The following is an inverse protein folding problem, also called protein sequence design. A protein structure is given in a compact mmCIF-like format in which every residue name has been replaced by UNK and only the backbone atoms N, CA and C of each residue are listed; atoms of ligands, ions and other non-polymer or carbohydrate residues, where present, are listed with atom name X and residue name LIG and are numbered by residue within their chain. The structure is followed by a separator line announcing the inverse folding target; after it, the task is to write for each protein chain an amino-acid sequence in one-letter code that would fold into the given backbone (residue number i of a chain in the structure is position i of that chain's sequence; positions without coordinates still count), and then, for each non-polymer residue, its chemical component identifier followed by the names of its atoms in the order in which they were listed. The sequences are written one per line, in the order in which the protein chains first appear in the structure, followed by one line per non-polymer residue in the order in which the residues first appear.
data_IF_952627333776
#
_entry.id   IF_952627333776
#
_cell.length_a   1.000
_cell.length_b   1.000
_cell.length_c   1.000
_cell.angle_alpha   90.00
_cell.angle_beta   90.00
_cell.angle_gamma   90.00
#
_symmetry.space_group_name_H-M   'P 1'
#
loop_
_entity.id
_entity.type
_entity.pdbx_description
1 polymer ?
#
# COMPACT_ATOMS: atom_id res chain seq x y z
N UNK A 1 11.66 31.63 -7.42
CA UNK A 1 11.12 30.41 -7.70
C UNK A 1 10.23 30.15 -6.85
N UNK A 2 8.69 29.51 -7.24
CA UNK A 2 8.31 28.73 -6.15
C UNK A 2 8.79 27.19 -6.30
N UNK A 3 9.56 27.00 -5.40
CA UNK A 3 9.76 25.45 -5.16
C UNK A 3 8.40 24.07 -5.49
N UNK A 4 8.34 23.62 -6.18
CA UNK A 4 7.41 22.78 -6.37
C UNK A 4 7.47 21.64 -5.46
N UNK A 5 6.15 22.02 -4.36
CA UNK A 5 6.45 21.43 -2.88
C UNK A 5 6.32 19.99 -3.33
N UNK A 6 5.68 19.18 -4.36
CA UNK A 6 5.60 17.75 -4.60
C UNK A 6 7.07 17.43 -5.24
N UNK A 7 7.80 18.80 -6.08
CA UNK A 7 9.02 17.83 -6.37
C UNK A 7 9.74 17.71 -5.58
N UNK A 8 9.91 18.65 -4.36
CA UNK A 8 11.02 18.67 -2.88
C UNK A 8 10.46 17.50 -2.24
N UNK A 9 9.08 17.44 -2.17
CA UNK A 9 9.20 16.08 -1.47
C UNK A 9 9.19 14.86 -1.68
N UNK A 10 9.35 14.58 -3.25
CA UNK A 10 9.76 12.95 -4.05
C UNK A 10 10.99 13.38 -3.88
N UNK A 11 11.74 14.62 -4.22
CA UNK A 11 13.10 14.74 -4.20
C UNK A 11 13.90 14.24 -2.56
N UNK A 12 13.28 14.96 -1.73
CA UNK A 12 14.11 14.06 -0.34
C UNK A 12 13.08 12.76 -0.53
N UNK A 13 11.96 12.05 -0.65
CA UNK A 13 12.17 10.46 -0.39
C UNK A 13 12.97 9.52 -1.11
N UNK A 14 12.74 10.05 -2.46
CA UNK A 14 13.99 9.14 -3.02
C UNK A 14 15.07 9.17 -2.82
N UNK A 15 15.74 10.22 -2.72
CA UNK A 15 17.17 10.71 -2.28
C UNK A 15 18.07 11.27 -3.52
N UNK A 16 17.32 11.36 -4.57
CA UNK A 16 17.95 11.99 -6.05
C UNK A 16 16.39 13.12 -6.32
N UNK A 17 17.61 13.69 -7.25
CA UNK A 17 16.93 14.87 -8.00
C UNK A 17 15.95 14.72 -8.43
N UNK A 18 14.50 15.18 -8.42
CA UNK A 18 13.40 15.01 -9.40
C UNK A 18 13.26 16.27 -10.37
N UNK A 19 12.67 15.78 -11.48
CA UNK A 19 12.46 17.06 -12.20
C UNK A 19 11.67 17.08 -13.31
N UNK A 20 10.33 17.66 -13.72
CA UNK A 20 9.05 17.53 -14.47
C UNK A 20 8.13 17.00 -14.06
N UNK A 21 7.87 17.35 -12.72
CA UNK A 21 6.67 16.34 -11.77
C UNK A 21 5.31 16.94 -13.04
N UNK A 22 4.13 16.02 -12.84
CA UNK A 22 3.39 15.91 -13.32
C UNK A 22 2.03 15.32 -12.21
N UNK A 23 1.22 15.63 -12.23
CA UNK A 23 0.14 15.56 -11.44
C UNK A 23 -1.25 14.81 -12.29
N UNK A 24 -2.00 13.70 -12.04
CA UNK A 24 -2.97 13.39 -12.98
C UNK A 24 -3.84 12.35 -11.73
N UNK A 25 -5.26 13.10 -11.60
CA UNK A 25 -6.36 12.10 -10.65
C UNK A 25 -6.71 10.97 -11.65
N UNK A 26 -6.11 10.36 -11.16
CA UNK A 26 -6.77 8.90 -11.86
C UNK A 26 -7.91 8.47 -11.11
N UNK A 27 -8.54 8.63 -9.97
CA UNK A 27 -9.81 8.42 -8.86
C UNK A 27 -10.09 9.54 -7.86
N UNK A 28 -11.44 10.07 -7.79
CA UNK A 28 -11.58 10.54 -6.65
C UNK A 28 -12.85 10.65 -6.26
N UNK A 29 -13.57 10.13 -5.15
CA UNK A 29 -14.81 9.63 -4.66
C UNK A 29 -14.68 10.12 -2.64
N UNK A 30 -15.75 9.71 -2.27
CA UNK A 30 -15.82 9.90 -1.16
C UNK A 30 -14.97 8.86 -0.44
N UNK A 31 -14.57 7.99 -0.40
CA UNK A 31 -13.76 6.51 -0.18
C UNK A 31 -12.14 7.05 0.07
N UNK A 32 -11.54 7.48 -1.35
CA UNK A 32 -10.38 7.45 -2.09
C UNK A 32 -10.57 8.95 -2.46
N UNK A 33 -9.13 9.29 -2.40
CA UNK A 33 -8.03 9.86 -3.25
C UNK A 33 -7.03 9.17 -4.13
N UNK A 34 -6.68 8.92 -5.30
CA UNK A 34 -5.66 8.29 -6.28
C UNK A 34 -5.34 9.43 -7.12
N UNK A 35 -3.98 9.89 -6.78
CA UNK A 35 -3.30 10.69 -7.49
C UNK A 35 -2.11 10.32 -8.21
N UNK A 36 -2.35 10.08 -9.90
CA UNK A 36 -0.52 9.60 -10.14
C UNK A 36 -0.11 10.90 -10.61
N UNK A 37 0.99 10.42 -10.32
CA UNK A 37 2.51 11.09 -10.01
C UNK A 37 3.66 10.73 -11.02
N UNK A 38 3.84 11.77 -12.39
CA UNK A 38 4.82 11.15 -13.09
C UNK A 38 5.95 12.04 -12.92
N UNK A 39 7.53 12.22 -13.23
CA UNK A 39 8.39 12.30 -12.80
C UNK A 39 9.79 11.93 -13.59
N UNK A 40 10.71 12.67 -14.11
CA UNK A 40 11.46 11.98 -14.02
C UNK A 40 12.68 11.84 -12.61
N UNK A 41 13.76 11.20 -13.66
CA UNK A 41 15.47 10.75 -12.23
C UNK A 41 16.37 10.54 -13.04
N UNK A 42 17.47 11.22 -13.65
CA UNK A 42 18.46 10.97 -13.92
C UNK A 42 17.90 11.54 -15.61
N UNK A 43 18.02 10.05 -16.53
CA UNK A 43 17.67 10.45 -17.43
C UNK A 43 16.19 9.13 -17.68
N UNK A 44 15.65 8.57 -16.14
CA UNK A 44 14.84 7.72 -16.58
C UNK A 44 13.40 8.58 -16.14
N UNK A 45 12.03 8.11 -16.76
CA UNK A 45 10.57 8.37 -16.36
C UNK A 45 10.23 7.28 -15.11
N UNK A 46 9.43 7.84 -14.45
CA UNK A 46 9.25 7.53 -12.98
C UNK A 46 7.81 7.71 -12.95
N UNK A 47 7.14 6.70 -12.40
CA UNK A 47 5.78 7.21 -11.23
C UNK A 47 5.76 6.47 -10.27
N UNK A 48 4.90 7.27 -9.31
CA UNK A 48 4.30 6.78 -7.82
C UNK A 48 2.97 6.92 -7.77
N UNK A 49 2.01 6.89 -7.07
CA UNK A 49 1.20 6.73 -6.50
C UNK A 49 0.54 7.66 -5.51
N UNK A 50 0.13 8.75 -5.28
CA UNK A 50 -0.62 9.44 -4.03
C UNK A 50 -1.86 8.72 -3.58
N UNK A 51 -1.96 8.04 -2.63
CA UNK A 51 -3.54 7.19 -1.87
C UNK A 51 -3.41 8.36 -0.85
N UNK A 52 -4.84 9.07 -0.79
CA UNK A 52 -5.17 10.05 0.11
C UNK A 52 -6.73 8.74 0.99
N UNK A 53 -6.53 9.08 2.44
CA UNK A 53 -8.18 7.91 2.63
C UNK A 53 -8.78 8.86 3.83
N UNK A 54 -9.52 8.55 4.00
CA UNK A 54 -10.87 9.19 4.89
C UNK A 54 -9.71 8.49 6.39
N UNK A 55 -9.98 9.39 7.47
CA UNK A 55 -9.53 8.71 8.65
C UNK A 55 -10.26 7.30 9.52
N UNK A 56 -11.77 7.34 9.11
CA UNK A 56 -12.14 6.14 9.27
C UNK A 56 -11.62 4.58 8.43
N UNK A 57 -11.05 5.01 7.34
CA UNK A 57 -10.31 4.36 6.49
C UNK A 57 -8.51 4.49 6.50
N UNK A 58 -8.15 4.93 7.28
CA UNK A 58 -6.67 4.70 7.34
C UNK A 58 -6.03 3.89 7.97
N UNK A 59 -6.34 3.10 8.00
CA UNK A 59 -5.74 1.74 8.73
C UNK A 59 -4.83 1.12 7.65
N UNK A 60 -4.94 1.57 6.45
CA UNK A 60 -3.76 1.12 5.72
C UNK A 60 -2.86 2.03 5.63
N UNK A 61 -3.00 3.54 5.53
CA UNK A 61 -1.74 4.61 5.91
C UNK A 61 -0.88 3.82 7.49
N UNK A 62 -1.47 2.84 8.63
CA UNK A 62 -0.17 2.56 9.46
C UNK A 62 -0.08 1.22 9.33
N UNK A 63 -0.46 0.33 8.79
CA UNK A 63 -0.83 -1.14 8.27
C UNK A 63 0.17 -1.64 7.09
N UNK A 64 0.46 -0.64 5.98
CA UNK A 64 0.87 -0.83 4.57
C UNK A 64 2.47 -0.76 5.02
N UNK A 65 2.95 0.08 5.72
CA UNK A 65 4.46 0.50 5.55
C UNK A 65 5.01 -0.50 6.49
N UNK A 66 4.39 -1.29 7.37
CA UNK A 66 4.85 -1.77 8.69
C UNK A 66 4.96 -3.56 7.14
N UNK A 67 3.45 -3.95 6.61
CA UNK A 67 3.44 -5.06 5.57
C UNK A 67 5.05 -5.02 4.65
N UNK A 68 5.38 -3.95 4.17
CA UNK A 68 6.20 -3.21 3.10
C UNK A 68 7.35 -3.65 3.59
N UNK A 69 7.81 -3.62 5.08
CA UNK A 69 9.12 -4.20 5.63
C UNK A 69 9.45 -5.39 5.05
N UNK A 70 8.09 -6.12 6.01
CA UNK A 70 8.41 -7.77 5.96
C UNK A 70 8.18 -8.69 4.81
N UNK A 71 7.62 -8.49 3.76
CA UNK A 71 7.32 -8.56 2.32
C UNK A 71 7.19 -8.01 1.28
N UNK A 72 7.57 -8.93 -0.14
CA UNK A 72 7.52 -7.75 -1.24
C UNK A 72 6.03 -8.23 -1.76
N UNK A 73 5.47 -9.00 -1.10
CA UNK A 73 3.38 -8.88 -1.29
C UNK A 73 2.83 -7.98 -1.44
N UNK A 74 2.95 -6.80 -1.10
CA UNK A 74 2.34 -5.81 -0.87
C UNK A 74 2.99 -4.46 -1.82
N UNK A 75 2.37 -3.44 -1.94
CA UNK A 75 2.54 -1.97 -2.75
C UNK A 75 3.95 -1.54 -1.80
N UNK A 76 4.99 -1.21 -2.50
CA UNK A 76 6.64 -0.83 -1.86
C UNK A 76 5.80 0.72 -1.95
N UNK A 77 5.87 1.07 -0.05
CA UNK A 77 5.37 2.41 0.72
C UNK A 77 6.88 3.14 0.14
N UNK A 78 6.89 4.52 -0.25
CA UNK A 78 8.44 5.39 -0.14
C UNK A 78 7.93 6.23 0.89
N UNK A 79 6.74 7.22 0.95
CA UNK A 79 6.65 7.74 2.50
C UNK A 79 4.91 8.02 2.78
N UNK A 80 4.66 8.36 4.21
CA UNK A 80 2.87 8.14 4.64
C UNK A 80 2.79 9.21 5.15
N UNK A 81 2.00 9.95 5.48
CA UNK A 81 1.60 10.99 6.39
C UNK A 81 0.09 11.24 6.73
N UNK A 82 0.27 11.28 8.49
CA UNK A 82 -0.86 11.37 9.41
C UNK A 82 -0.70 12.64 9.78
N UNK A 83 -1.68 13.09 8.85
CA UNK A 83 -2.15 14.92 9.09
C UNK A 83 -2.94 14.54 10.82
N UNK A 84 -1.93 16.24 11.44
CA UNK A 84 -2.76 16.45 12.73
C UNK A 84 -4.12 16.37 12.86
N UNK A 85 -5.21 16.43 13.83
CA UNK A 85 -5.94 16.34 14.03
C UNK A 85 -7.10 17.28 13.61
N UNK A 86 -6.44 18.26 13.35
CA UNK A 86 -7.06 20.21 13.02
C UNK A 86 -6.55 20.41 12.09
N UNK A 87 -5.88 19.53 11.11
CA UNK A 87 -5.48 19.66 9.56
C UNK A 87 -7.10 19.01 8.88
N UNK A 88 -7.32 19.77 7.88
CA UNK A 88 -8.54 19.27 6.93
C UNK A 88 -7.98 18.69 6.30
N UNK A 89 -7.13 17.28 6.48
CA UNK A 89 -6.14 16.59 5.30
C UNK A 89 -6.28 15.52 5.35
N UNK A 90 -6.68 14.30 4.15
CA UNK A 90 -6.74 12.95 4.83
C UNK A 90 -4.99 12.07 4.98
N UNK A 91 -4.97 11.57 6.39
CA UNK A 91 -4.18 10.52 5.69
C UNK A 91 -3.71 10.12 4.07
N UNK A 92 -2.23 9.78 4.05
CA UNK A 92 -1.80 9.30 2.60
C UNK A 92 -0.22 8.57 2.61
N UNK A 93 -0.68 7.73 1.62
CA UNK A 93 0.65 6.94 1.32
C UNK A 93 1.18 7.20 -0.01
N UNK A 94 2.43 7.23 -0.48
CA UNK A 94 3.46 7.30 -1.45
C UNK A 94 3.70 6.04 -2.01
N UNK A 95 3.27 5.35 -3.07
CA UNK A 95 3.84 3.73 -3.21
C UNK A 95 4.12 3.95 -4.54
N UNK A 96 4.31 2.46 -4.71
CA UNK A 96 4.70 2.11 -6.25
C UNK A 96 3.24 2.37 -7.06
N UNK A 97 3.83 2.63 -8.59
CA UNK A 97 2.43 2.81 -9.32
C UNK A 97 2.25 1.29 -10.20
N UNK A 98 0.67 0.77 -9.17
CA UNK A 98 0.41 -0.41 -9.90
C UNK A 98 -0.98 -0.17 -10.51
N UNK A 99 -1.17 1.05 -10.89
CA UNK A 99 -2.66 1.37 -11.27
C UNK A 99 -2.64 0.74 -12.82
N UNK A 100 -1.78 0.83 -13.38
CA UNK A 100 -1.83 0.24 -14.82
C UNK A 100 -1.36 -1.71 -14.99
N UNK A 101 -0.84 -1.68 -13.28
CA UNK A 101 -1.20 -3.21 -13.30
C UNK A 101 -1.97 -3.89 -13.79
N UNK A 102 -1.80 -5.42 -14.09
CA UNK A 102 -2.70 -6.01 -14.89
C UNK A 102 -3.66 -7.00 -13.26
N UNK A 103 -4.53 -7.10 -13.22
CA UNK A 103 -5.41 -7.63 -12.24
C UNK A 103 -4.63 -9.31 -12.36
N UNK A 104 -4.89 -10.31 -11.34
CA UNK A 104 -4.60 -11.85 -11.63
C UNK A 104 -5.61 -12.53 -11.29
N UNK A 105 -7.25 -12.16 -12.00
CA UNK A 105 -8.11 -12.97 -12.08
C UNK A 105 -8.30 -14.74 -12.42
N UNK A 106 -7.47 -14.60 -13.34
CA UNK A 106 -6.84 -16.08 -13.64
C UNK A 106 -5.72 -16.70 -12.90
N UNK A 107 -5.10 -15.98 -12.22
CA UNK A 107 -4.51 -16.86 -11.35
C UNK A 107 -4.50 -17.21 -9.47
N UNK A 108 -5.56 -17.54 -9.29
CA UNK A 108 -6.02 -17.93 -7.51
C UNK A 108 -4.89 -18.62 -6.51
N UNK A 109 -4.19 -19.32 -7.35
CA UNK A 109 -2.95 -20.01 -6.71
C UNK A 109 -2.03 -18.95 -6.54
N UNK A 110 -1.77 -18.03 -7.56
CA UNK A 110 -0.53 -17.14 -6.79
C UNK A 110 -1.07 -15.98 -6.17
N UNK A 111 -2.54 -15.38 -6.00
CA UNK A 111 -2.87 -14.74 -5.17
C UNK A 111 -3.31 -15.12 -3.87
N UNK A 112 -2.80 -16.89 -3.87
CA UNK A 112 -3.24 -17.59 -2.26
C UNK A 112 -2.02 -17.54 -1.72
N UNK A 113 -1.39 -17.75 -2.80
CA UNK A 113 0.37 -18.25 -2.29
C UNK A 113 0.86 -16.51 -1.85
N UNK A 114 0.64 -15.77 -2.55
CA UNK A 114 1.09 -14.17 -2.28
C UNK A 114 0.19 -13.88 -0.71
N UNK A 115 -1.00 -14.33 -0.42
CA UNK A 115 -1.47 -13.93 1.06
C UNK A 115 -1.01 -14.96 1.92
N UNK A 116 -0.88 -16.17 1.36
CA UNK A 116 0.64 -17.11 2.54
C UNK A 116 1.78 -16.45 2.79
N UNK A 117 2.64 -15.84 1.79
CA UNK A 117 3.26 -15.07 2.06
C UNK A 117 3.15 -13.59 3.43
N UNK A 118 2.60 -13.20 3.29
CA UNK A 118 1.94 -12.00 3.87
C UNK A 118 1.81 -12.79 4.88
N UNK A 119 1.09 -13.52 5.45
CA UNK A 119 0.93 -13.70 6.95
C UNK A 119 1.57 -14.73 7.02
N UNK A 120 2.54 -15.53 6.89
CA UNK A 120 3.69 -15.97 7.64
C UNK A 120 4.78 -14.70 7.99
N UNK A 121 5.23 -13.67 7.01
CA UNK A 121 6.08 -12.57 7.16
C UNK A 121 5.81 -12.07 8.03
N UNK A 122 4.27 -11.82 8.74
CA UNK A 122 3.91 -11.12 9.92
C UNK A 122 3.58 -12.20 10.51
N UNK A 123 3.77 -13.49 11.04
CA UNK A 123 3.52 -14.61 12.32
C UNK A 123 5.07 -14.59 12.35
N UNK A 124 6.19 -14.12 11.46
CA UNK A 124 7.49 -14.10 12.05
C UNK A 124 8.00 -12.96 12.65
N UNK A 125 6.88 -11.71 13.06
CA UNK A 125 7.29 -10.47 13.91
C UNK A 125 6.67 -11.08 15.46
N UNK A 126 7.32 -11.89 15.97
CA UNK A 126 6.61 -12.32 17.18
C UNK A 126 6.71 -10.94 18.39
N UNK A 127 7.67 -10.04 18.47
CA UNK A 127 7.59 -9.07 19.33
C UNK A 127 6.40 -8.00 19.16
N UNK A 128 6.47 -7.93 17.70
CA UNK A 128 5.36 -6.64 17.49
C UNK A 128 3.71 -7.51 18.02
N UNK A 129 3.34 -8.55 16.98
CA UNK A 129 2.42 -9.26 17.50
C UNK A 129 2.42 -9.44 19.29
N UNK A 130 3.18 -9.88 19.96
CA UNK A 130 3.04 -9.74 21.44
C UNK A 130 2.80 -8.42 22.27
N UNK A 131 3.34 -7.03 21.48
CA UNK A 131 3.11 -5.64 22.10
C UNK A 131 2.15 -5.45 21.47
N UNK A 132 1.41 -5.75 20.62
CA UNK A 132 0.07 -5.97 20.18
C UNK A 132 -1.13 -6.38 21.24
N UNK A 133 -0.77 -7.65 21.62
CA UNK A 133 -1.56 -8.40 22.20
C UNK A 133 -2.57 -9.37 21.92
N UNK A 134 -1.72 -9.48 20.42
CA UNK A 134 -1.96 -11.00 19.40
C UNK A 134 -2.00 -12.33 20.04
N UNK A 135 -3.47 -12.82 20.59
CA UNK A 135 -3.17 -14.05 20.56
C UNK A 135 -2.33 -14.92 20.20
N UNK A 136 -1.62 -15.70 21.15
CA UNK A 136 -0.29 -17.01 20.02
C UNK A 136 -1.04 -17.68 19.01
N UNK A 137 -2.12 -18.04 19.37
CA UNK A 137 -3.04 -19.51 18.95
C UNK A 137 -3.60 -18.92 17.58
N UNK A 138 -3.23 -19.43 16.31
CA UNK A 138 -4.18 -19.10 15.10
C UNK A 138 -4.42 -17.98 14.97
N UNK A 139 -4.55 -17.00 15.56
CA UNK A 139 -4.96 -15.49 15.08
C UNK A 139 -3.88 -15.17 13.77
N UNK A 140 -4.52 -14.92 12.41
CA UNK A 140 -3.98 -14.14 11.24
C UNK A 140 -4.00 -12.96 10.99
N UNK A 141 -3.63 -12.40 10.37
CA UNK A 141 -3.37 -11.03 9.29
C UNK A 141 -4.37 -11.47 8.75
N UNK A 142 -6.31 -10.97 8.43
CA UNK A 142 -6.78 -11.17 7.26
C UNK A 142 -6.45 -9.93 6.55
N UNK A 143 -6.67 -9.96 4.99
CA UNK A 143 -6.85 -9.01 4.08
C UNK A 143 -7.94 -7.74 3.92
N UNK A 144 -8.95 -8.64 4.48
CA UNK A 144 -10.40 -7.78 4.76
C UNK A 144 -11.32 -7.86 3.71
N UNK A 145 -10.90 -7.98 2.31
CA UNK A 145 -10.98 -7.67 0.98
C UNK A 145 -11.04 -8.40 0.00
N UNK A 146 -10.78 -9.74 -0.03
CA UNK A 146 -9.51 -10.15 -1.05
C UNK A 146 -10.08 -10.53 -2.45
N UNK A 147 -9.82 -10.38 -2.86
CA UNK A 147 -10.61 -10.76 -4.79
C UNK A 147 -9.28 -10.56 -5.50
N UNK A 148 -9.57 -11.00 -6.75
CA UNK A 148 -9.05 -10.69 -7.57
C UNK A 148 -8.44 -9.30 -8.30
N UNK A 149 -9.21 -8.17 -8.53
CA UNK A 149 -9.58 -6.92 -8.30
C UNK A 149 -8.44 -6.19 -7.29
N UNK A 150 -8.20 -6.83 -6.34
CA UNK A 150 -6.77 -6.41 -5.13
C UNK A 150 -5.88 -6.73 -5.23
N UNK A 151 -5.37 -7.86 -6.63
CA UNK A 151 -4.14 -8.99 -6.71
C UNK A 151 -3.57 -8.25 -7.90
N UNK A 152 -2.82 -7.29 -7.85
CA UNK A 152 -1.80 -7.01 -9.03
C UNK A 152 -0.76 -8.02 -9.62
N UNK A 153 -0.38 -8.19 -11.08
CA UNK A 153 0.50 -9.00 -11.47
C UNK A 153 1.91 -7.68 -11.56
N UNK A 154 2.53 -8.57 -11.21
CA UNK A 154 4.26 -7.25 -11.23
C UNK A 154 5.04 -8.48 -12.00
N UNK A 155 6.11 -7.57 -11.89
CA UNK A 155 7.74 -8.72 -11.94
C UNK A 155 7.86 -9.29 -11.11
N UNK A 156 7.97 -9.02 -9.37
CA UNK A 156 8.21 -9.69 -8.64
C UNK A 156 6.99 -10.72 -8.28
N UNK A 157 5.96 -10.67 -8.99
CA UNK A 157 4.78 -11.67 -8.83
C UNK A 157 3.48 -10.38 -8.11
N UNK A 158 2.58 -11.63 -7.67
CA UNK A 158 1.54 -10.73 -7.08
C UNK A 158 1.87 -10.16 -6.51
N UNK A 159 0.98 -8.68 -6.45
CA UNK A 159 0.83 -7.88 -5.27
C UNK A 159 0.00 -7.56 -4.28
N UNK A 160 -0.37 -8.09 -3.40
CA UNK A 160 -1.91 -7.51 -3.12
C UNK A 160 -2.00 -5.99 -2.49
N UNK A 161 -3.19 -5.43 -2.56
CA UNK A 161 -3.84 -4.40 -2.51
C UNK A 161 -4.89 -3.77 -1.96
N UNK A 162 -5.08 -2.86 -1.54
CA UNK A 162 -6.10 -2.25 -1.36
C UNK A 162 -6.75 -3.14 0.93
N UNK A 163 -5.41 -2.53 1.28
CA UNK A 163 -5.54 -3.46 2.38
C UNK A 163 -6.24 -2.72 3.71
N UNK A 164 -7.63 -1.55 3.46
CA UNK A 164 -7.91 -0.90 4.19
C UNK A 164 -9.03 -1.49 5.12
N UNK A 165 -9.46 -2.84 4.70
CA UNK A 165 -10.48 -3.35 5.49
C UNK A 165 -9.77 -4.81 6.35
N UNK A 166 -8.20 -4.62 6.36
CA UNK A 166 -7.38 -5.70 7.08
C UNK A 166 -7.97 -5.76 8.98
N UNK A 167 -8.01 -6.91 9.35
CA UNK A 167 -7.93 -7.19 10.62
C UNK A 167 -7.48 -8.79 11.00
N UNK A 168 -7.60 -8.76 12.38
CA UNK A 168 -7.13 -9.90 12.98
C UNK A 168 -8.81 -11.08 13.20
N UNK A 169 -7.83 -12.66 12.75
CA UNK A 169 -9.13 -13.18 12.35
C UNK A 169 -8.68 -14.73 12.61
N UNK A 170 -9.26 -15.66 13.01
CA UNK A 170 -8.98 -17.10 12.96
C UNK A 170 -8.49 -17.30 11.45
N UNK A 171 -7.19 -18.39 11.39
CA UNK A 171 -6.89 -19.02 10.24
C UNK A 171 -7.48 -19.92 9.81
N UNK A 172 -8.01 -19.80 8.35
CA UNK A 172 -8.87 -20.59 7.34
C UNK A 172 -9.44 -19.76 6.96
N UNK A 173 -9.90 -19.25 7.59
CA UNK A 173 -11.61 -17.88 7.13
C UNK A 173 -11.62 -17.18 5.80
N UNK A 174 -10.42 -16.97 4.76
CA UNK A 174 -10.27 -16.06 3.79
C UNK A 174 -10.21 -16.75 2.79
N UNK A 175 -11.62 -17.37 2.27
CA UNK A 175 -11.62 -18.35 0.98
C UNK A 175 -11.87 -16.69 -0.13
N UNK A 176 -11.11 -16.42 -1.55
CA UNK A 176 -11.87 -15.82 -2.60
C UNK A 176 -12.85 -16.01 -3.07
N UNK A 177 -13.82 -14.79 -3.22
CA UNK A 177 -14.96 -15.27 -3.56
C UNK A 177 -15.00 -15.68 -5.23
#
# INVERSE_FOLDING_TARGET
MSDDPLAAMLTRTLGEPVRDVRSEIVKRDARIELERVSFRVGEGSRSLVFTRLPKDRALEVQLLPFLARKTDRVPRVYARGIPPPLVPAWPWLLLEDLVAAADACDDREGIAEAKREVERAVAGDRPALRALGVPGDGTVLMHGDLRCANAKRTERGIVLTEWARAHLGEGGEQVLP
#
